data_IF_669073906174
#
_entry.id   IF_669073906174
#
_cell.length_a   1.000
_cell.length_b   1.000
_cell.length_c   1.000
_cell.angle_alpha   90.00
_cell.angle_beta   90.00
_cell.angle_gamma   90.00
#
_symmetry.space_group_name_H-M   'P 1'
#
loop_
_entity.id
_entity.type
_entity.pdbx_description
1 polymer ?
#
# COMPACT_ATOMS: atom_id res chain seq x y z
N UNK A 1 58.80 -4.64 44.02
CA UNK A 1 58.36 -5.11 42.39
C UNK A 1 56.67 -5.71 42.66
N UNK A 2 55.69 -4.86 43.73
CA UNK A 2 54.44 -5.23 43.88
C UNK A 2 53.49 -4.23 42.92
N UNK A 3 53.85 -3.12 42.57
CA UNK A 3 53.57 -1.87 41.69
C UNK A 3 53.37 -1.74 40.37
N UNK A 4 54.42 -2.72 40.02
CA UNK A 4 54.50 -3.09 38.33
C UNK A 4 53.33 -4.09 38.02
N UNK A 5 52.91 -5.27 38.95
CA UNK A 5 52.22 -6.37 38.28
C UNK A 5 50.77 -5.78 38.11
N UNK A 6 50.50 -4.63 39.35
CA UNK A 6 48.90 -4.43 39.13
C UNK A 6 48.81 -3.31 38.57
N UNK A 7 50.06 -2.39 38.04
CA UNK A 7 50.02 -1.40 36.36
C UNK A 7 49.56 -2.15 35.04
N UNK A 8 50.19 -3.76 34.77
CA UNK A 8 50.02 -4.74 34.29
C UNK A 8 48.58 -5.01 34.07
N UNK A 9 47.83 -5.46 34.99
CA UNK A 9 46.37 -6.28 35.35
C UNK A 9 45.76 -4.61 34.43
N UNK A 10 45.84 -3.59 35.70
CA UNK A 10 45.35 -2.70 34.71
C UNK A 10 45.25 -2.53 33.69
N UNK A 11 46.60 -2.16 32.88
CA UNK A 11 45.68 -2.46 31.08
C UNK A 11 45.68 -3.37 30.72
N UNK A 12 45.78 -4.47 30.96
CA UNK A 12 44.81 -6.11 30.57
C UNK A 12 43.48 -5.73 30.79
N UNK A 13 42.97 -5.46 31.47
CA UNK A 13 41.34 -5.02 31.99
C UNK A 13 41.06 -3.51 30.74
N UNK A 14 41.91 -2.61 30.44
CA UNK A 14 41.03 -1.56 29.59
C UNK A 14 41.27 -2.30 27.95
N UNK A 15 41.87 -3.79 27.53
CA UNK A 15 41.79 -3.52 26.48
C UNK A 15 40.84 -4.32 26.25
N UNK A 16 40.35 -5.14 27.28
CA UNK A 16 38.76 -5.91 26.88
C UNK A 16 37.59 -4.98 27.21
N UNK A 17 37.87 -3.94 26.77
CA UNK A 17 36.69 -2.75 26.02
C UNK A 17 36.73 -3.24 24.64
N UNK A 18 36.15 -4.26 24.44
CA UNK A 18 35.89 -5.25 23.60
C UNK A 18 34.50 -4.34 22.41
N UNK A 19 34.68 -4.14 21.19
CA UNK A 19 34.16 -3.39 20.72
C UNK A 19 33.02 -4.00 20.29
N UNK A 20 31.99 -3.55 21.25
CA UNK A 20 30.60 -4.05 21.42
C UNK A 20 30.28 -4.09 19.55
N UNK A 21 29.75 -5.31 18.80
CA UNK A 21 29.72 -5.15 17.90
C UNK A 21 27.87 -5.16 17.82
N UNK A 22 27.52 -3.49 17.31
CA UNK A 22 26.59 -3.24 17.43
C UNK A 22 25.77 -4.35 16.62
N UNK A 23 24.80 -5.06 17.05
CA UNK A 23 23.95 -5.86 16.16
C UNK A 23 23.20 -5.50 15.20
N UNK A 24 23.24 -6.87 13.97
CA UNK A 24 22.17 -6.39 13.23
C UNK A 24 20.97 -6.33 13.26
N UNK A 25 20.43 -4.95 12.54
CA UNK A 25 19.00 -4.66 13.17
C UNK A 25 18.06 -3.68 11.69
N UNK A 26 17.10 -4.30 11.88
CA UNK A 26 16.42 -4.09 10.36
C UNK A 26 15.21 -2.56 10.87
N UNK A 27 15.34 -1.71 10.50
CA UNK A 27 14.12 -0.31 10.66
C UNK A 27 13.13 -0.55 9.38
N UNK A 28 11.74 -0.99 9.52
CA UNK A 28 11.15 -1.37 8.93
C UNK A 28 10.18 0.04 9.03
N UNK A 29 9.96 0.43 7.89
CA UNK A 29 8.78 1.79 7.82
C UNK A 29 7.70 1.21 6.40
N UNK A 30 5.94 1.97 7.08
CA UNK A 30 5.19 1.70 6.43
C UNK A 30 5.39 2.85 6.11
N UNK A 31 5.07 3.32 4.68
CA UNK A 31 4.43 4.49 3.91
C UNK A 31 3.37 4.17 2.71
N UNK A 32 2.60 5.08 2.56
CA UNK A 32 1.66 5.01 1.87
C UNK A 32 1.94 6.12 0.48
N UNK A 33 2.18 5.53 -0.60
CA UNK A 33 2.14 6.20 -1.66
C UNK A 33 1.24 7.11 -2.37
N UNK A 34 -0.01 7.06 -2.07
CA UNK A 34 -1.00 8.27 -2.13
C UNK A 34 -1.17 8.89 -1.01
N UNK A 35 -0.59 9.91 -0.50
CA UNK A 35 -0.39 11.01 0.82
C UNK A 35 -1.69 10.87 1.52
N UNK A 36 -2.64 10.94 0.48
CA UNK A 36 -4.84 10.90 1.30
C UNK A 36 -4.97 9.25 2.10
N UNK A 37 -4.03 8.19 2.04
CA UNK A 37 -4.00 7.29 2.60
C UNK A 37 -3.19 7.51 4.40
N UNK A 38 -2.97 7.63 5.36
CA UNK A 38 -2.78 7.62 6.70
C UNK A 38 -3.50 6.62 7.53
N UNK A 39 -4.14 5.51 7.08
CA UNK A 39 -4.92 5.18 8.21
C UNK A 39 -4.29 3.53 8.18
N UNK A 40 -3.41 3.21 9.19
CA UNK A 40 -2.44 2.02 9.59
C UNK A 40 -3.72 0.91 10.25
N UNK A 41 -4.50 1.57 10.41
CA UNK A 41 -5.42 0.21 10.99
C UNK A 41 -5.72 -0.79 9.83
N UNK A 42 -5.83 -0.10 8.80
CA UNK A 42 -6.07 -0.81 7.44
C UNK A 42 -5.67 -2.06 6.67
N UNK A 43 -3.93 -1.85 7.76
CA UNK A 43 -3.07 -3.13 7.61
C UNK A 43 -3.22 -4.03 8.36
N UNK A 44 -4.24 -5.25 8.09
CA UNK A 44 -4.41 -6.29 9.20
C UNK A 44 -3.31 -7.31 9.85
N UNK A 45 -2.28 -7.69 8.98
CA UNK A 45 -0.83 -8.22 9.71
C UNK A 45 0.43 -7.92 8.40
N UNK A 46 1.14 -7.77 9.28
CA UNK A 46 2.56 -7.90 8.55
C UNK A 46 3.57 -9.44 9.13
N UNK A 47 3.52 -10.34 8.09
CA UNK A 47 4.25 -11.51 8.83
C UNK A 47 5.92 -11.24 8.56
N UNK A 48 6.80 -11.13 9.22
CA UNK A 48 8.57 -11.71 8.97
C UNK A 48 8.91 -13.02 9.73
N UNK A 49 9.27 -13.85 7.85
CA UNK A 49 10.16 -15.00 7.99
C UNK A 49 11.60 -14.52 7.89
N UNK A 50 12.20 -15.47 9.03
CA UNK A 50 13.67 -15.80 8.59
C UNK A 50 14.08 -17.15 8.31
N UNK A 51 14.78 -17.16 7.11
CA UNK A 51 14.91 -18.18 6.39
C UNK A 51 13.54 -19.27 6.25
N UNK A 52 12.22 -19.01 5.88
CA UNK A 52 11.11 -19.45 5.47
C UNK A 52 10.40 -19.89 6.88
N UNK A 53 11.09 -20.07 8.13
CA UNK A 53 10.00 -20.09 9.77
C UNK A 53 9.78 -18.32 9.75
N UNK A 54 8.51 -18.77 10.46
CA UNK A 54 8.14 -17.67 11.19
C UNK A 54 9.15 -16.50 12.43
N UNK A 55 9.45 -15.35 12.18
CA UNK A 55 10.52 -14.74 13.23
C UNK A 55 9.20 -13.65 13.93
N UNK A 56 8.50 -13.19 13.16
CA UNK A 56 7.64 -12.29 14.27
C UNK A 56 6.24 -12.15 13.01
N UNK A 57 5.22 -11.78 14.22
CA UNK A 57 4.67 -11.18 13.37
C UNK A 57 3.47 -10.10 14.04
N UNK A 58 3.30 -8.63 13.03
CA UNK A 58 2.67 -7.45 13.68
C UNK A 58 0.84 -7.69 13.65
N UNK A 59 0.24 -7.28 14.27
CA UNK A 59 -1.40 -7.20 13.56
C UNK A 59 -1.68 -5.67 14.30
N UNK A 60 -2.97 -5.16 13.31
CA UNK A 60 -3.32 -4.24 13.85
C UNK A 60 -4.59 -4.23 14.85
N UNK A 61 -5.11 -5.43 15.56
CA UNK A 61 -5.88 -5.72 16.52
C UNK A 61 -4.98 -6.58 18.03
N UNK A 62 -4.22 -7.18 17.36
CA UNK A 62 -3.06 -7.99 18.62
C UNK A 62 -1.38 -7.18 18.61
N UNK A 63 -1.36 -6.88 19.86
CA UNK A 63 0.54 -7.04 20.00
C UNK A 63 1.16 -7.89 19.63
N UNK A 64 2.28 -7.90 18.98
CA UNK A 64 2.69 -6.44 18.75
C UNK A 64 2.04 -5.50 17.54
N UNK A 65 1.58 -4.83 17.83
CA UNK A 65 0.61 -3.47 17.23
C UNK A 65 1.64 -3.15 15.67
N UNK A 66 1.02 -3.00 15.04
CA UNK A 66 1.47 -1.96 13.53
C UNK A 66 2.06 -0.66 13.82
N UNK A 67 3.19 -0.15 13.99
CA UNK A 67 3.48 1.36 13.59
C UNK A 67 3.91 1.48 12.33
N UNK A 68 4.02 2.83 11.96
CA UNK A 68 4.60 3.54 10.99
C UNK A 68 6.29 2.97 10.81
N UNK A 69 6.92 3.18 12.19
CA UNK A 69 8.52 2.80 12.13
C UNK A 69 8.57 1.16 13.03
N UNK A 70 9.24 0.25 12.74
CA UNK A 70 9.25 -0.68 13.44
C UNK A 70 10.52 -0.83 13.79
N UNK A 71 11.23 -1.58 14.92
CA UNK A 71 12.79 -1.79 14.78
C UNK A 71 12.70 -3.35 14.75
N UNK A 72 13.37 -3.95 14.62
CA UNK A 72 13.82 -5.41 14.63
C UNK A 72 15.55 -5.34 14.83
N UNK A 73 15.71 -5.79 16.13
CA UNK A 73 17.11 -5.73 16.68
C UNK A 73 17.90 -6.52 16.99
N UNK A 74 19.11 -7.16 17.35
CA UNK A 74 19.59 -8.62 17.43
C UNK A 74 19.09 -9.50 16.45
N UNK A 75 19.27 -9.15 15.09
CA UNK A 75 19.21 -10.22 14.00
C UNK A 75 20.24 -11.00 13.96
N UNK A 76 20.42 -12.17 13.30
CA UNK A 76 21.27 -13.22 12.91
C UNK A 76 21.71 -13.08 11.62
N UNK A 77 22.63 -13.48 10.64
CA UNK A 77 22.32 -13.77 9.39
C UNK A 77 21.68 -14.84 9.03
N UNK A 78 20.85 -14.30 7.91
CA UNK A 78 20.00 -15.08 7.12
C UNK A 78 18.64 -14.29 6.16
N UNK A 79 18.38 -14.61 5.24
CA UNK A 79 17.08 -14.09 4.66
C UNK A 79 15.76 -14.18 5.56
N UNK A 80 15.62 -13.06 5.47
CA UNK A 80 14.26 -12.22 6.12
C UNK A 80 13.29 -11.73 4.71
N UNK A 81 11.74 -12.53 5.11
CA UNK A 81 10.70 -12.11 3.71
C UNK A 81 9.78 -11.31 4.97
N UNK A 82 9.57 -10.50 4.32
CA UNK A 82 8.71 -9.46 5.06
C UNK A 82 6.98 -9.87 4.33
N UNK A 83 5.88 -9.99 4.51
CA UNK A 83 4.92 -10.70 4.03
C UNK A 83 3.43 -9.98 4.68
N UNK A 84 3.10 -9.38 3.44
CA UNK A 84 1.64 -8.14 3.82
C UNK A 84 0.14 -8.53 3.07
N UNK A 85 -0.31 -8.23 3.31
CA UNK A 85 -1.73 -7.58 2.27
C UNK A 85 -1.92 -6.95 1.94
N UNK A 86 -2.00 -6.12 0.55
CA UNK A 86 -2.32 -4.65 0.48
C UNK A 86 -3.70 -4.35 0.65
N UNK A 87 -3.73 -2.71 0.33
CA UNK A 87 -5.67 -2.65 0.56
C UNK A 87 -6.22 -3.07 -0.57
N UNK A 88 -5.74 -3.53 -1.83
CA UNK A 88 -6.80 -4.46 -2.76
C UNK A 88 -6.34 -5.65 -2.90
N UNK A 89 -6.27 -6.30 -1.76
CA UNK A 89 -6.67 -7.79 -1.16
C UNK A 89 -5.16 -8.92 -2.05
N UNK A 90 -3.88 -8.16 -2.61
CA UNK A 90 -3.39 -8.94 -3.06
C UNK A 90 -1.88 -9.17 -2.11
N UNK A 91 -1.55 -10.28 -1.90
CA UNK A 91 -0.44 -10.71 -0.67
C UNK A 91 1.31 -10.33 -1.30
N UNK A 92 2.07 -9.02 -0.94
CA UNK A 92 2.87 -8.50 -0.98
C UNK A 92 4.16 -9.58 -0.36
N UNK A 93 5.30 -9.71 -1.05
CA UNK A 93 6.72 -9.85 -0.39
C UNK A 93 7.63 -9.16 -0.76
N UNK A 94 8.46 -8.73 0.54
CA UNK A 94 10.06 -8.11 -0.05
C UNK A 94 11.00 -9.15 1.12
N UNK A 95 12.13 -9.03 -0.11
CA UNK A 95 13.01 -10.40 0.74
C UNK A 95 14.14 -9.09 1.09
N UNK A 96 15.10 -9.09 2.10
CA UNK A 96 16.55 -8.45 2.31
C UNK A 96 16.96 -9.82 3.09
N UNK A 97 18.81 -9.78 2.39
CA UNK A 97 19.37 -10.80 3.23
C UNK A 97 20.34 -9.77 4.51
N UNK A 98 20.11 -10.22 5.05
CA UNK A 98 21.47 -10.17 6.37
C UNK A 98 22.31 -10.62 6.36
N UNK A 99 23.69 -9.89 6.38
CA UNK A 99 24.85 -10.56 6.25
C UNK A 99 26.12 -9.93 7.19
N UNK A 100 25.93 -8.60 8.03
CA UNK A 100 26.87 -7.78 8.22
C UNK A 100 25.77 -6.73 9.26
N UNK A 101 27.00 -6.46 10.40
CA UNK A 101 26.17 -6.22 11.62
C UNK A 101 25.93 -5.12 11.54
N UNK A 102 24.98 -4.56 11.05
CA UNK A 102 24.58 -3.04 10.22
C UNK A 102 23.06 -2.74 10.60
N UNK A 103 22.81 -1.29 10.61
CA UNK A 103 21.01 -1.35 10.59
C UNK A 103 20.32 -1.79 9.07
N UNK A 104 19.63 -2.22 8.52
CA UNK A 104 19.27 -2.26 7.24
C UNK A 104 17.67 -1.59 7.53
N UNK A 105 17.34 -0.84 6.03
CA UNK A 105 16.21 -0.40 5.60
C UNK A 105 14.92 -1.03 5.16
N UNK A 106 13.87 -1.31 5.20
CA UNK A 106 12.64 -1.96 4.72
C UNK A 106 11.65 -0.87 4.35
N UNK A 107 11.33 -0.66 3.53
CA UNK A 107 10.21 0.18 3.18
C UNK A 107 8.88 -0.56 2.53
N UNK A 108 8.15 -0.69 2.97
CA UNK A 108 6.42 -0.99 3.13
C UNK A 108 5.57 -0.19 2.46
N UNK A 109 4.63 -0.40 1.09
CA UNK A 109 3.92 0.29 0.61
C UNK A 109 2.45 -0.21 1.10
N UNK A 110 1.55 -0.12 1.58
CA UNK A 110 0.04 -1.10 1.98
C UNK A 110 -0.80 -0.59 0.66
N UNK A 111 -0.57 0.49 -0.15
CA UNK A 111 -1.34 1.33 -0.78
C UNK A 111 -0.94 0.85 -2.35
N UNK A 112 0.20 0.05 -2.77
CA UNK A 112 0.90 -0.37 -3.71
C UNK A 112 0.24 -1.66 -4.40
N UNK A 113 -0.46 -1.25 -5.34
CA UNK A 113 -1.65 -2.05 -6.32
C UNK A 113 -0.47 -2.89 -7.40
N UNK A 114 -0.63 -4.39 -7.89
CA UNK A 114 0.49 -4.27 -9.08
C UNK A 114 -1.06 -5.04 -10.10
N UNK A 115 -1.39 -3.99 -10.71
CA UNK A 115 -3.07 -3.70 -11.15
C UNK A 115 -2.52 -3.41 -13.27
N UNK A 116 -0.98 -3.61 -13.51
CA UNK A 116 -0.77 -3.44 -14.64
C UNK A 116 -1.47 -3.79 -15.72
N UNK A 117 -1.79 -5.29 -15.59
CA UNK A 117 -2.42 -6.68 -16.12
C UNK A 117 -3.68 -6.49 -16.47
N UNK A 118 -4.68 -5.74 -15.91
CA UNK A 118 -5.62 -5.35 -15.91
C UNK A 118 -5.58 -3.53 -16.79
N UNK A 119 -4.52 -3.26 -17.22
CA UNK A 119 -4.81 -1.95 -18.24
C UNK A 119 -4.99 -2.36 -19.05
N UNK A 120 -4.97 -3.14 -20.20
CA UNK A 120 -5.06 -3.98 -21.42
C UNK A 120 -6.62 -3.65 -21.32
N UNK A 121 -7.10 -4.27 -20.62
CA UNK A 121 -8.92 -4.24 -20.29
C UNK A 121 -9.64 -2.74 -19.93
N UNK A 122 -9.14 -2.19 -19.34
CA UNK A 122 -9.57 -0.60 -18.93
C UNK A 122 -10.26 0.16 -20.22
N UNK A 123 -11.79 0.10 -20.30
CA UNK A 123 -12.66 1.08 -20.44
C UNK A 123 -11.85 2.46 -21.09
N UNK A 124 -11.40 3.25 -20.20
CA UNK A 124 -11.24 4.57 -20.85
C UNK A 124 -9.87 4.04 -21.39
N UNK A 125 -8.73 3.08 -20.90
CA UNK A 125 -7.75 3.71 -21.52
C UNK A 125 -7.52 3.06 -23.40
N UNK A 126 -8.66 2.52 -23.29
CA UNK A 126 -9.50 1.80 -25.05
C UNK A 126 -10.21 2.55 -25.46
N UNK A 127 -10.69 3.72 -24.64
CA UNK A 127 -11.94 4.93 -25.34
C UNK A 127 -11.32 5.31 -26.84
N UNK A 128 -12.41 5.26 -27.58
CA UNK A 128 -12.37 5.79 -28.92
C UNK A 128 -12.93 6.89 -28.86
N UNK A 129 -13.18 7.71 -30.13
CA UNK A 129 -13.92 9.11 -30.32
C UNK A 129 -15.21 8.96 -30.07
N UNK A 130 -15.80 9.61 -29.54
CA UNK A 130 -17.46 10.04 -29.42
C UNK A 130 -17.78 8.46 -28.86
N UNK A 131 -16.58 7.92 -27.95
CA UNK A 131 -17.23 7.11 -26.83
C UNK A 131 -17.68 7.47 -25.29
N UNK A 132 -18.06 6.88 -24.74
CA UNK A 132 -17.89 7.60 -22.97
C UNK A 132 -17.55 6.28 -22.37
N UNK A 133 -16.93 6.23 -21.31
CA UNK A 133 -17.05 5.46 -19.96
C UNK A 133 -17.83 6.23 -18.76
N UNK A 134 -18.45 5.79 -18.39
CA UNK A 134 -19.55 5.82 -17.42
C UNK A 134 -19.80 5.23 -15.80
N UNK A 135 -18.71 5.71 -15.01
CA UNK A 135 -18.53 5.44 -13.71
C UNK A 135 -19.92 5.60 -12.88
N UNK A 136 -20.53 4.67 -12.00
CA UNK A 136 -21.60 5.13 -10.88
C UNK A 136 -20.56 4.59 -9.70
N UNK A 137 -21.39 4.93 -8.76
CA UNK A 137 -20.23 5.09 -7.62
C UNK A 137 -21.45 4.90 -6.20
N UNK A 138 -21.93 4.36 -5.18
CA UNK A 138 -23.00 4.25 -4.40
C UNK A 138 -22.18 3.28 -3.01
N UNK A 139 -21.86 4.29 -1.89
CA UNK A 139 -22.01 3.90 -0.73
C UNK A 139 -22.49 3.37 0.16
N UNK A 140 -23.43 2.45 0.86
CA UNK A 140 -24.14 2.29 2.15
C UNK A 140 -23.82 1.89 2.87
N UNK A 141 -23.66 2.84 3.78
CA UNK A 141 -23.42 1.85 5.61
C UNK A 141 -24.31 2.46 6.15
N UNK A 142 -24.24 1.97 7.49
CA UNK A 142 -25.62 1.83 8.38
C UNK A 142 -25.78 3.88 8.92
N UNK A 143 -24.45 4.73 8.79
CA UNK A 143 -24.94 6.48 9.08
C UNK A 143 -24.85 6.90 7.65
N UNK A 144 -24.37 6.45 6.61
CA UNK A 144 -24.44 7.17 5.45
C UNK A 144 -24.50 6.27 4.06
N UNK A 145 -25.25 6.97 3.47
CA UNK A 145 -24.97 6.70 1.87
C UNK A 145 -24.77 7.98 0.86
N UNK A 146 -23.60 7.72 -0.07
CA UNK A 146 -23.26 8.85 -1.00
C UNK A 146 -23.68 7.84 -2.66
N UNK A 147 -24.14 8.90 -3.07
CA UNK A 147 -23.92 8.36 -4.86
C UNK A 147 -23.39 9.55 -5.70
N UNK A 148 -22.82 8.77 -6.57
CA UNK A 148 -22.28 10.06 -7.46
C UNK A 148 -21.75 9.08 -9.11
N UNK A 149 -21.44 9.66 -9.88
CA UNK A 149 -21.06 9.19 -11.52
C UNK A 149 -19.67 10.34 -12.27
N UNK A 150 -19.42 9.29 -13.11
CA UNK A 150 -18.53 10.50 -13.85
C UNK A 150 -18.39 9.50 -14.94
N UNK A 151 -18.26 10.55 -15.98
CA UNK A 151 -18.41 10.19 -17.32
C UNK A 151 -17.58 11.01 -17.79
N UNK A 152 -16.29 9.64 -18.69
CA UNK A 152 -15.18 10.13 -19.75
C UNK A 152 -14.96 9.93 -21.09
N UNK A 153 -14.68 10.60 -21.78
CA UNK A 153 -15.10 10.77 -23.34
C UNK A 153 -13.60 11.66 -23.27
N UNK A 154 -13.89 11.37 -25.22
CA UNK A 154 -12.20 11.05 -25.59
C UNK A 154 -12.88 12.04 -26.61
N UNK A 155 -11.99 13.68 -27.39
CA UNK A 155 -12.01 14.54 -28.19
C UNK A 155 -10.88 13.92 -28.73
N UNK A 156 -10.49 13.70 -29.84
CA UNK A 156 -8.95 13.30 -30.75
C UNK A 156 -8.10 13.25 -29.27
N UNK A 157 -6.87 13.49 -29.50
CA UNK A 157 -6.02 13.34 -28.23
C UNK A 157 -6.30 13.66 -26.72
N UNK A 158 -7.82 14.28 -26.35
CA UNK A 158 -7.75 14.84 -25.27
C UNK A 158 -8.81 14.01 -24.69
N UNK A 159 -8.69 13.60 -23.26
CA UNK A 159 -9.49 12.95 -22.60
C UNK A 159 -10.53 14.58 -21.31
N UNK A 160 -11.79 13.83 -21.42
CA UNK A 160 -12.85 15.05 -20.25
C UNK A 160 -13.01 13.83 -19.46
N UNK A 161 -13.25 14.65 -18.22
CA UNK A 161 -14.05 14.02 -17.03
C UNK A 161 -15.68 14.91 -16.84
N UNK A 162 -16.67 14.37 -16.73
CA UNK A 162 -18.00 15.17 -16.56
C UNK A 162 -18.89 14.55 -15.37
N UNK A 163 -18.75 15.64 -14.65
CA UNK A 163 -19.74 15.18 -13.11
C UNK A 163 -20.48 16.05 -12.93
N UNK A 164 -21.81 15.94 -12.92
CA UNK A 164 -22.91 17.05 -12.09
C UNK A 164 -23.11 18.41 -13.78
N UNK A 165 -23.37 18.07 -14.60
CA UNK A 165 -23.06 18.73 -15.92
C UNK A 165 -21.82 19.90 -15.60
N UNK A 166 -20.46 19.54 -15.04
CA UNK A 166 -19.66 20.42 -14.99
C UNK A 166 -18.69 19.20 -15.95
N UNK A 167 -17.85 20.10 -17.05
CA UNK A 167 -16.85 19.30 -17.76
C UNK A 167 -15.74 19.83 -17.70
N UNK A 168 -14.55 18.83 -17.41
CA UNK A 168 -13.10 18.97 -17.11
C UNK A 168 -12.12 18.45 -18.49
N UNK A 169 -11.03 18.95 -18.83
CA UNK A 169 -9.96 18.13 -19.60
C UNK A 169 -9.51 17.89 -18.31
N UNK A 170 -8.53 16.23 -18.48
CA UNK A 170 -7.83 15.53 -17.75
C UNK A 170 -6.28 15.33 -18.15
N UNK A 171 -5.64 15.71 -17.42
CA UNK A 171 -4.42 15.89 -17.27
C UNK A 171 -4.12 14.23 -17.93
N UNK A 172 -2.29 13.79 -17.81
CA UNK A 172 -2.03 12.78 -18.10
C UNK A 172 -2.43 11.93 -16.83
N UNK A 173 -1.61 12.64 -15.44
CA UNK A 173 -1.83 12.08 -14.31
C UNK A 173 -3.12 11.84 -14.14
N UNK A 174 -3.81 12.55 -14.54
CA UNK A 174 -5.74 11.96 -14.04
C UNK A 174 -6.53 11.30 -14.50
N UNK A 175 -5.84 10.95 -15.31
CA UNK A 175 -6.78 10.05 -16.67
C UNK A 175 -5.64 8.58 -15.98
N UNK A 176 -4.50 9.30 -15.74
CA UNK A 176 -3.88 7.88 -15.09
C UNK A 176 -4.22 7.06 -13.85
N UNK A 177 -4.59 8.11 -12.73
CA UNK A 177 -5.43 7.36 -11.55
C UNK A 177 -6.69 7.21 -11.97
N UNK A 178 -7.39 7.78 -13.07
CA UNK A 178 -9.07 6.74 -13.49
C UNK A 178 -8.76 5.68 -13.81
N UNK A 179 -7.90 5.37 -14.72
CA UNK A 179 -6.91 4.07 -15.46
C UNK A 179 -6.89 3.06 -14.23
N UNK A 180 -6.00 3.72 -13.25
CA UNK A 180 -5.48 3.23 -12.01
C UNK A 180 -6.73 2.43 -11.39
N UNK A 181 -7.54 3.28 -10.70
CA UNK A 181 -9.00 2.82 -10.14
C UNK A 181 -9.67 2.34 -10.92
N UNK A 182 -10.20 2.11 -12.09
CA UNK A 182 -10.91 1.59 -12.66
C UNK A 182 -10.13 -0.17 -12.28
N UNK A 183 -8.46 -0.15 -13.16
CA UNK A 183 -8.07 -1.45 -12.95
C UNK A 183 -7.64 -1.94 -11.22
N UNK A 184 -8.04 -1.05 -10.38
CA UNK A 184 -7.64 -1.42 -8.56
C UNK A 184 -9.06 -2.38 -8.43
N UNK A 185 -10.49 -2.29 -9.12
CA UNK A 185 -11.30 -2.72 -9.34
C UNK A 185 -11.37 -4.08 -9.58
N UNK A 186 -10.62 -4.66 -10.41
CA UNK A 186 -10.80 -6.12 -10.55
C UNK A 186 -9.56 -6.92 -9.62
N UNK A 187 -8.90 -6.33 -8.79
CA UNK A 187 -8.21 -6.87 -7.82
C UNK A 187 -8.80 -7.04 -6.61
N UNK A 188 -9.87 -6.34 -6.19
CA UNK A 188 -10.81 -6.07 -4.88
C UNK A 188 -11.23 -7.40 -4.83
N UNK A 189 -11.07 -8.15 -3.36
CA UNK A 189 -12.49 -9.23 -3.34
C UNK A 189 -13.16 -8.77 -2.51
N UNK A 190 -14.15 -9.77 -1.68
CA UNK A 190 -15.22 -9.50 -1.21
C UNK A 190 -14.48 -9.49 0.63
N UNK A 191 -14.93 -8.28 1.39
CA UNK A 191 -14.79 -8.21 2.63
C UNK A 191 -15.51 -8.49 3.29
N UNK A 192 -16.03 -7.84 4.99
CA UNK A 192 -16.66 -8.21 5.91
C UNK A 192 -17.25 -6.63 6.80
N UNK A 193 -17.08 -5.36 6.43
CA UNK A 193 -17.35 -4.14 6.69
C UNK A 193 -19.13 -4.08 6.73
N UNK A 194 -19.44 -3.27 7.45
CA UNK A 194 -20.69 -3.01 7.43
C UNK A 194 -21.11 -2.03 6.00
N UNK A 195 -20.05 -1.15 5.85
CA UNK A 195 -19.74 -0.32 4.61
C UNK A 195 -20.01 -0.98 3.37
N UNK A 196 -20.56 -1.03 2.26
CA UNK A 196 -20.84 -1.61 1.01
C UNK A 196 -20.36 -0.56 0.22
N UNK A 197 -19.57 -0.58 -1.07
CA UNK A 197 -19.61 0.35 -1.77
C UNK A 197 -19.04 -0.48 -3.07
N UNK A 198 -20.39 -0.43 -3.99
CA UNK A 198 -20.50 -0.43 -5.09
C UNK A 198 -20.36 0.46 -6.51
N UNK A 199 -19.46 -0.29 -6.94
CA UNK A 199 -19.29 0.45 -8.55
C UNK A 199 -19.81 -0.37 -9.90
N UNK A 200 -20.17 0.34 -10.87
CA UNK A 200 -20.90 0.31 -11.98
C UNK A 200 -19.61 0.77 -13.38
N UNK A 201 -19.43 0.00 -13.85
CA UNK A 201 -18.68 0.99 -15.41
C UNK A 201 -18.92 -0.03 -16.66
N UNK A 202 -19.91 1.10 -17.23
CA UNK A 202 -19.97 0.85 -18.75
C UNK A 202 -19.80 1.68 -19.70
N UNK A 203 -19.10 0.83 -20.85
CA UNK A 203 -18.73 1.72 -21.92
C UNK A 203 -19.71 0.72 -23.10
N UNK A 204 -20.61 1.56 -23.56
CA UNK A 204 -21.98 1.22 -24.86
C UNK A 204 -22.40 0.35 -23.89
N UNK A 205 -22.48 -1.09 -24.82
CA UNK A 205 -23.18 -2.08 -24.54
C UNK A 205 -22.51 -3.18 -23.41
N UNK A 206 -21.48 -2.78 -22.81
CA UNK A 206 -20.69 -2.81 -21.89
C UNK A 206 -20.55 -3.05 -20.46
N UNK A 207 -20.72 -3.65 -19.87
CA UNK A 207 -21.04 -3.29 -18.18
C UNK A 207 -19.68 -4.17 -17.00
N UNK A 208 -19.36 -3.56 -16.20
CA UNK A 208 -18.64 -4.12 -15.30
C UNK A 208 -19.08 -3.77 -13.72
N UNK A 209 -19.41 -4.90 -12.99
CA UNK A 209 -20.01 -4.49 -11.65
C UNK A 209 -18.98 -5.06 -10.23
N UNK A 210 -18.49 -4.02 -9.50
CA UNK A 210 -17.85 -4.42 -8.27
C UNK A 210 -18.60 -4.21 -7.14
N UNK A 211 -17.95 -5.24 -5.82
CA UNK A 211 -18.00 -4.87 -4.64
C UNK A 211 -17.38 -4.76 -3.70
N UNK A 212 -16.94 -3.70 -3.24
CA UNK A 212 -15.85 -3.31 -2.38
C UNK A 212 -16.42 -3.08 -0.89
N UNK A 213 -16.12 -4.74 0.13
CA UNK A 213 -16.97 -4.74 1.26
C UNK A 213 -15.81 -4.86 2.08
N UNK A 214 -14.63 -4.75 1.94
CA UNK A 214 -13.43 -3.98 2.67
C UNK A 214 -12.80 -2.80 3.57
N UNK A 215 -13.82 -1.88 2.97
CA UNK A 215 -13.19 -0.97 4.12
C UNK A 215 -11.92 -0.06 3.60
N UNK A 216 -10.79 -1.07 2.93
CA UNK A 216 -9.55 -0.24 3.26
C UNK A 216 -9.11 0.51 1.72
N UNK A 217 -9.44 0.57 0.70
CA UNK A 217 -8.73 0.84 -0.39
C UNK A 217 -9.13 2.14 -0.95
N UNK A 218 -10.41 2.75 -0.46
CA UNK A 218 -11.08 3.90 -0.29
C UNK A 218 -10.91 4.76 -2.00
N UNK A 219 -10.82 4.21 -2.90
CA UNK A 219 -10.85 3.98 -4.09
C UNK A 219 -11.47 4.76 -5.18
N UNK A 220 -12.64 5.31 -4.69
CA UNK A 220 -13.48 6.74 -5.33
C UNK A 220 -13.06 8.22 -5.15
N UNK A 221 -13.01 7.85 -3.62
CA UNK A 221 -12.51 9.52 -2.55
C UNK A 221 -11.60 9.38 -3.30
N UNK A 222 -10.13 8.53 -3.71
CA UNK A 222 -8.71 8.98 -3.83
C UNK A 222 -8.90 9.52 -5.01
N UNK A 223 -9.62 8.88 -5.38
CA UNK A 223 -9.41 9.18 -7.43
C UNK A 223 -9.90 10.56 -7.42
N UNK A 224 -11.81 11.10 -6.61
CA UNK A 224 -12.10 11.76 -7.00
C UNK A 224 -11.46 13.39 -6.49
N UNK A 225 -10.39 12.95 -5.55
CA UNK A 225 -10.04 14.21 -4.74
C UNK A 225 -8.45 14.35 -5.82
N UNK A 226 -7.82 13.30 -6.38
CA UNK A 226 -6.74 13.87 -7.63
C UNK A 226 -7.29 14.30 -8.75
N UNK A 227 -8.33 14.12 -8.84
CA UNK A 227 -8.83 14.47 -10.15
C UNK A 227 -9.62 15.76 -10.03
N UNK A 228 -10.00 16.21 -8.54
CA UNK A 228 -10.57 17.80 -8.45
C UNK A 228 -11.40 18.04 -9.20
N UNK A 229 -12.55 17.59 -8.93
CA UNK A 229 -14.07 17.57 -9.49
C UNK A 229 -14.42 17.91 -8.55
N UNK A 230 -15.34 19.47 -8.29
CA UNK A 230 -15.76 19.73 -7.13
C UNK A 230 -17.47 19.92 -8.07
#
# INVERSE_FOLDING_TARGET
MKFKALALLLIVLFFEVSCEKVPASIKLRIEFENKLNQDLSKIYGIQIYKDGKIFKKFSSFEKPYISKEITLDSLTNGTYEFVYENLVNQTLRKKIEVKENKSYEVLIYPDYSVYKDFIKRSFVRNLREDQKVEFYFESLGCFHSAKESLIITKKGKVYYAENKGQSKKLSKEQLDTIIKMECELELIKDGGCTTSDHYIIKSGKQEKEFYDETCKWNGWRNMSEQIKLN
#
